data_IF_128530190074
#
_entry.id   IF_128530190074
#
_cell.length_a   1.000
_cell.length_b   1.000
_cell.length_c   1.000
_cell.angle_alpha   90.00
_cell.angle_beta   90.00
_cell.angle_gamma   90.00
#
_symmetry.space_group_name_H-M   'P 1'
#
loop_
_entity.id
_entity.type
_entity.pdbx_description
1 polymer ?
#
# COMPACT_ATOMS: atom_id res chain seq x y z
N UNK A 1 12.81 -3.76 -7.32
CA UNK A 1 12.77 -2.80 -6.72
C UNK A 1 12.86 -1.19 -7.03
N UNK A 2 11.86 -0.61 -6.95
CA UNK A 2 11.64 0.31 -7.38
C UNK A 2 11.09 1.57 -6.14
N UNK A 3 11.55 2.67 -6.03
CA UNK A 3 10.88 3.72 -4.89
C UNK A 3 9.43 4.60 -5.65
N UNK A 4 8.52 4.17 -5.39
CA UNK A 4 7.54 5.12 -5.85
C UNK A 4 6.70 6.63 -5.41
N UNK A 5 7.34 6.40 -4.06
CA UNK A 5 6.62 7.82 -3.48
C UNK A 5 7.50 7.80 -1.84
N UNK A 6 7.40 9.15 -1.58
CA UNK A 6 7.46 9.26 0.04
C UNK A 6 6.91 10.54 0.86
N UNK A 7 6.75 10.24 1.72
CA UNK A 7 6.04 11.40 2.98
C UNK A 7 6.57 11.25 3.87
N UNK A 8 6.50 12.66 4.53
CA UNK A 8 7.28 13.22 6.46
C UNK A 8 6.25 13.06 7.12
N UNK A 9 5.98 12.33 8.10
CA UNK A 9 4.71 11.87 8.71
C UNK A 9 4.72 13.63 9.67
N UNK A 10 3.48 13.77 10.22
CA UNK A 10 3.30 15.00 11.10
C UNK A 10 4.39 15.17 12.47
N UNK A 11 5.00 14.06 12.94
CA UNK A 11 5.94 14.12 13.80
C UNK A 11 7.72 13.93 13.48
N UNK A 12 7.59 14.18 12.22
CA UNK A 12 8.96 14.21 11.55
C UNK A 12 10.09 13.16 10.31
N UNK A 13 9.17 12.26 10.88
CA UNK A 13 9.26 10.80 10.48
C UNK A 13 9.56 10.61 8.98
N UNK A 14 11.00 10.39 8.31
CA UNK A 14 10.47 10.12 6.54
C UNK A 14 10.08 8.98 6.05
N UNK A 15 9.33 8.87 5.63
CA UNK A 15 8.95 7.38 5.04
C UNK A 15 8.63 7.32 3.72
N UNK A 16 9.17 6.03 3.09
CA UNK A 16 10.04 5.94 1.45
C UNK A 16 8.90 4.43 1.07
N UNK A 17 7.92 4.32 0.54
CA UNK A 17 7.62 3.21 -0.36
C UNK A 17 8.20 2.60 -1.56
N UNK A 18 8.16 1.16 -1.72
CA UNK A 18 8.67 0.83 -2.66
C UNK A 18 7.95 -0.23 -2.95
N UNK A 19 7.74 -0.22 -4.58
CA UNK A 19 7.24 -1.39 -5.40
C UNK A 19 8.30 -2.81 -5.36
N UNK A 20 8.17 -4.13 -5.45
CA UNK A 20 8.56 -5.01 -5.10
C UNK A 20 8.02 -5.75 -5.80
N UNK A 21 8.17 -7.00 -6.94
CA UNK A 21 7.71 -8.06 -6.78
C UNK A 21 8.11 -9.67 -5.79
N UNK A 22 7.16 -9.88 -5.79
CA UNK A 22 7.49 -11.84 -5.08
C UNK A 22 6.85 -12.66 -6.41
N UNK A 23 8.00 -13.60 -6.44
CA UNK A 23 7.74 -14.76 -6.95
C UNK A 23 6.61 -15.31 -6.47
N UNK A 24 5.77 -16.17 -7.63
CA UNK A 24 4.10 -16.74 -7.54
C UNK A 24 5.01 -18.21 -6.61
N UNK A 25 6.05 -18.84 -6.60
CA UNK A 25 5.88 -19.67 -6.06
C UNK A 25 6.97 -19.40 -4.48
N UNK A 26 7.46 -18.05 -4.30
CA UNK A 26 8.36 -17.92 -2.71
C UNK A 26 7.11 -18.33 -2.08
N UNK A 27 7.75 -18.81 -0.81
CA UNK A 27 7.13 -19.04 0.70
C UNK A 27 7.81 -18.18 0.97
N UNK A 28 6.20 -17.22 2.32
CA UNK A 28 6.48 -16.46 2.71
C UNK A 28 6.80 -16.97 4.42
N UNK A 29 7.57 -17.01 4.35
CA UNK A 29 7.85 -17.86 6.38
C UNK A 29 7.61 -15.86 7.44
N UNK A 30 6.78 -16.41 8.07
CA UNK A 30 6.81 -14.85 9.40
C UNK A 30 7.49 -15.37 10.46
N UNK A 31 8.17 -13.90 10.92
CA UNK A 31 8.69 -14.22 11.85
C UNK A 31 7.29 -13.70 13.45
N UNK A 32 6.89 -14.67 13.95
CA UNK A 32 5.79 -14.72 14.87
C UNK A 32 6.48 -13.30 16.16
N UNK A 33 7.86 -12.87 16.33
CA UNK A 33 7.88 -12.11 17.03
C UNK A 33 7.71 -10.71 16.29
N UNK A 34 7.71 -10.61 15.43
CA UNK A 34 7.65 -9.11 14.60
C UNK A 34 6.68 -8.94 13.74
N UNK A 35 5.70 -9.81 13.35
CA UNK A 35 4.61 -10.41 12.27
C UNK A 35 3.50 -11.31 13.04
N UNK A 36 2.27 -10.32 13.15
CA UNK A 36 1.39 -11.47 13.97
C UNK A 36 0.31 -12.42 12.66
N UNK A 37 0.20 -11.89 11.75
CA UNK A 37 -0.36 -11.65 10.64
C UNK A 37 0.00 -11.64 9.26
N UNK A 38 -0.32 -12.21 7.88
CA UNK A 38 0.10 -11.57 6.76
C UNK A 38 -0.96 -12.30 5.94
N UNK A 39 -1.28 -11.19 4.96
CA UNK A 39 -2.77 -10.99 4.37
C UNK A 39 -2.96 -10.17 3.21
N UNK A 40 -3.30 -10.74 1.94
CA UNK A 40 -3.56 -10.10 0.57
C UNK A 40 -4.64 -9.62 0.52
N UNK A 41 -4.48 -8.44 -0.02
CA UNK A 41 -5.63 -6.84 0.53
C UNK A 41 -5.56 -6.42 -1.19
N UNK A 42 -7.17 -6.30 -1.76
CA UNK A 42 -6.89 -4.80 -2.25
C UNK A 42 -7.37 -3.78 -2.19
N UNK A 43 -6.87 -2.62 -2.81
CA UNK A 43 -6.79 -1.70 -2.00
C UNK A 43 -8.08 -1.06 -1.75
N UNK A 44 -8.95 -1.28 -2.18
CA UNK A 44 -10.34 -0.89 -1.46
C UNK A 44 -10.24 -1.56 -0.05
N UNK A 45 -10.61 -3.14 0.33
CA UNK A 45 -9.98 -3.87 1.48
C UNK A 45 -9.41 -2.49 2.56
N UNK A 46 -7.86 -2.60 1.86
CA UNK A 46 -6.72 -1.70 3.16
C UNK A 46 -7.24 -0.49 3.39
N UNK A 47 -8.37 0.29 2.41
CA UNK A 47 -8.51 1.41 2.56
C UNK A 47 -9.78 1.50 3.80
N UNK A 48 -10.34 0.80 3.98
CA UNK A 48 -11.57 0.60 4.21
C UNK A 48 -10.88 -0.03 6.13
N UNK A 49 -10.15 -0.23 6.12
CA UNK A 49 -9.62 -0.71 7.64
C UNK A 49 -9.29 0.66 8.80
N UNK A 50 -9.76 0.37 9.88
CA UNK A 50 -9.56 1.33 10.95
C UNK A 50 -8.38 1.65 11.80
N UNK A 51 -7.43 0.30 12.08
CA UNK A 51 -6.63 -0.17 12.54
C UNK A 51 -5.11 0.53 11.53
N UNK A 52 -5.05 1.34 10.33
CA UNK A 52 -3.49 1.12 9.51
C UNK A 52 -3.08 2.24 10.44
N UNK A 53 -1.59 2.44 10.52
CA UNK A 53 -1.03 3.68 10.67
C UNK A 53 -1.15 4.87 9.63
N UNK A 54 -1.26 6.43 9.94
CA UNK A 54 -1.19 7.17 9.76
C UNK A 54 -0.45 7.33 7.64
N UNK A 55 0.77 7.76 7.68
CA UNK A 55 1.35 6.93 6.61
C UNK A 55 0.80 6.16 5.17
N UNK A 56 0.04 5.23 6.38
CA UNK A 56 -0.65 4.29 5.00
C UNK A 56 -1.54 4.84 3.99
N UNK A 57 -2.46 5.58 4.99
CA UNK A 57 -3.42 6.69 4.60
C UNK A 57 -3.36 7.99 3.92
N UNK A 58 -2.26 8.44 3.71
CA UNK A 58 -1.14 9.02 3.42
C UNK A 58 -1.18 8.70 1.80
N UNK A 59 -0.28 7.17 1.85
CA UNK A 59 0.39 6.67 0.43
C UNK A 59 -0.59 6.30 -0.65
N UNK A 60 -2.22 6.07 0.34
CA UNK A 60 -3.60 5.58 -0.20
C UNK A 60 -3.56 6.55 -1.01
N UNK A 61 -4.51 7.95 -0.06
CA UNK A 61 -4.68 8.98 -0.77
C UNK A 61 -3.63 9.66 -1.80
N UNK A 62 -2.50 9.54 -1.85
CA UNK A 62 -1.91 9.78 -3.13
C UNK A 62 -1.95 9.37 -4.02
N UNK A 63 -1.87 7.82 -3.92
CA UNK A 63 -2.25 7.05 -4.99
C UNK A 63 -3.50 7.22 -5.91
N UNK A 64 -4.77 7.57 -5.12
CA UNK A 64 -6.37 8.22 -5.38
C UNK A 64 -6.25 9.42 -5.99
N UNK A 65 -5.48 10.36 -5.56
CA UNK A 65 -5.00 11.84 -6.42
C UNK A 65 -3.97 11.74 -7.42
N UNK A 66 -3.55 10.43 -7.97
CA UNK A 66 -2.49 9.85 -9.07
C UNK A 66 -1.62 10.60 -9.02
N UNK A 67 -0.57 10.93 -7.60
CA UNK A 67 0.69 11.26 -7.31
C UNK A 67 1.74 10.47 -7.93
N UNK A 68 1.49 9.51 -7.86
CA UNK A 68 2.19 8.09 -8.34
C UNK A 68 1.80 7.15 -9.33
N UNK A 69 2.16 6.19 -9.71
CA UNK A 69 1.84 5.34 -10.74
C UNK A 69 2.21 3.66 -9.64
N UNK A 70 1.39 2.64 -9.60
CA UNK A 70 1.95 1.10 -9.59
C UNK A 70 2.05 0.42 -10.95
N UNK A 71 3.47 -0.59 -11.32
CA UNK A 71 3.36 -0.81 -12.59
C UNK A 71 2.30 -2.09 -12.71
N UNK A 72 1.39 -1.83 -13.65
CA UNK A 72 0.53 -2.80 -13.94
C UNK A 72 -0.78 -3.44 -13.27
N UNK A 73 -0.45 -2.47 -12.08
CA UNK A 73 -1.78 -2.52 -11.17
C UNK A 73 -2.88 -1.65 -11.07
N UNK A 74 -4.58 -1.39 -11.04
CA UNK A 74 -5.32 -0.57 -11.52
C UNK A 74 -6.34 -1.30 -10.79
N UNK A 75 -6.31 -0.70 -8.92
CA UNK A 75 -7.25 0.41 -8.67
C UNK A 75 -7.31 0.92 -7.08
N UNK A 76 -7.44 1.91 -7.86
CA UNK A 76 -7.36 2.96 -7.03
C UNK A 76 -8.75 3.86 -6.21
N UNK A 77 -9.37 2.89 -5.98
CA UNK A 77 -11.08 2.43 -5.18
C UNK A 77 -11.83 3.32 -6.26
N UNK A 78 -11.66 2.26 -7.35
CA UNK A 78 -13.15 2.38 -8.75
C UNK A 78 -14.02 1.93 -8.07
N UNK A 79 -15.45 1.94 -8.58
CA UNK A 79 -15.28 1.84 -10.28
C UNK A 79 -15.98 3.07 -10.65
N UNK A 80 -15.96 3.66 -12.44
CA UNK A 80 -16.90 4.38 -12.52
C UNK A 80 -17.36 3.90 -14.19
N UNK A 81 -18.41 3.83 -14.45
CA UNK A 81 -19.19 3.59 -15.01
C UNK A 81 -20.67 2.73 -14.92
N UNK A 82 -21.98 3.49 -15.01
CA UNK A 82 -22.68 4.71 -15.33
C UNK A 82 -23.94 5.10 -14.56
N UNK A 83 -24.53 6.23 -14.73
CA UNK A 83 -25.94 6.88 -14.92
C UNK A 83 -25.77 7.78 -16.16
#
# INVERSE_FOLDING_TARGET
>A
MQKIWHSQTSWGTEVAWWETAIDAAASLTLDAEEVAEAVWLHPTELHARADLLPSNYEFLSAWKAAKFAIGGFSDPFAPHGGD
#
